data_IF_015623602940
#
_entry.id   IF_015623602940
#
_cell.length_a   1.000
_cell.length_b   1.000
_cell.length_c   1.000
_cell.angle_alpha   90.00
_cell.angle_beta   90.00
_cell.angle_gamma   90.00
#
_symmetry.space_group_name_H-M   'P 1'
#
loop_
_entity.id
_entity.type
_entity.pdbx_description
1 polymer ?
#
# COMPACT_ATOMS: atom_id res chain seq x y z
N UNK A 1 -16.72 -12.36 -16.61
CA UNK A 1 -16.49 -12.57 -15.64
C UNK A 1 -16.08 -12.04 -14.51
N UNK A 2 -16.44 -11.07 -13.48
CA UNK A 2 -15.80 -9.80 -12.71
C UNK A 2 -14.50 -9.92 -12.05
N UNK A 3 -14.19 -11.35 -11.41
CA UNK A 3 -13.03 -11.79 -10.74
C UNK A 3 -11.85 -11.53 -11.57
N UNK A 4 -11.84 -11.84 -13.07
CA UNK A 4 -11.06 -11.18 -13.97
C UNK A 4 -10.74 -10.22 -14.12
N UNK A 5 -11.74 -9.29 -14.44
CA UNK A 5 -11.72 -7.75 -14.81
C UNK A 5 -11.22 -7.12 -13.75
N UNK A 6 -11.52 -7.49 -11.97
CA UNK A 6 -10.75 -6.58 -10.96
C UNK A 6 -9.00 -7.19 -10.75
N UNK A 7 -8.94 -8.44 -10.99
CA UNK A 7 -7.73 -8.88 -11.06
C UNK A 7 -6.99 -8.07 -12.14
N UNK A 8 -7.13 -7.70 -13.16
CA UNK A 8 -6.16 -6.83 -13.76
C UNK A 8 -5.97 -5.73 -13.75
N UNK A 9 -7.01 -4.75 -12.68
CA UNK A 9 -6.97 -3.35 -12.22
C UNK A 9 -5.93 -3.22 -11.15
N UNK A 10 -5.61 -4.62 -10.40
CA UNK A 10 -4.38 -4.47 -9.68
C UNK A 10 -3.23 -5.29 -10.17
N UNK A 11 -1.90 -4.50 -9.23
CA UNK A 11 -0.82 -4.64 -9.72
C UNK A 11 -0.32 -6.58 -9.02
N UNK A 12 -0.07 -7.06 -10.24
CA UNK A 12 0.48 -8.70 -10.52
C UNK A 12 1.36 -9.00 -8.84
N UNK A 13 2.00 -7.52 -8.04
CA UNK A 13 2.77 -7.66 -7.27
C UNK A 13 2.08 -7.50 -6.32
N UNK A 14 0.66 -6.60 -6.18
CA UNK A 14 0.09 -6.93 -4.73
C UNK A 14 0.11 -8.67 -4.64
N UNK A 15 -0.68 -8.99 -5.79
CA UNK A 15 -1.44 -10.11 -5.72
C UNK A 15 -0.27 -11.50 -4.99
N UNK A 16 0.81 -11.24 -5.50
CA UNK A 16 2.12 -12.17 -4.92
C UNK A 16 2.38 -11.77 -3.70
N UNK A 17 2.23 -10.66 -3.02
CA UNK A 17 2.85 -9.85 -1.67
C UNK A 17 2.19 -10.41 -1.22
N UNK A 18 0.49 -10.75 -1.18
CA UNK A 18 -0.78 -11.49 -0.39
C UNK A 18 -0.49 -12.63 -0.24
N UNK A 19 0.26 -13.09 -1.41
CA UNK A 19 -0.01 -14.48 -1.19
C UNK A 19 -1.00 -15.19 -1.19
N UNK A 20 -2.21 -14.60 -2.02
CA UNK A 20 -3.54 -14.76 -2.52
C UNK A 20 -3.42 -15.55 -3.23
N UNK A 21 -4.65 -16.59 -3.90
CA UNK A 21 -4.68 -16.82 -4.66
C UNK A 21 -5.91 -15.53 -5.72
N UNK A 22 -5.03 -15.29 -6.76
CA UNK A 22 -5.71 -14.60 -7.45
C UNK A 22 -6.94 -14.24 -8.05
N UNK A 23 -7.76 -15.57 -7.76
CA UNK A 23 -9.16 -15.92 -8.24
C UNK A 23 -10.00 -14.89 -6.50
N UNK A 24 -9.49 -14.43 -5.78
CA UNK A 24 -9.57 -14.02 -4.92
C UNK A 24 -9.85 -12.92 -4.95
N UNK A 25 -9.35 -11.98 -5.21
CA UNK A 25 -8.80 -10.35 -5.79
C UNK A 25 -9.66 -9.85 -7.18
N UNK A 26 -10.65 -8.75 -5.94
CA UNK A 26 -11.25 -8.20 -6.90
C UNK A 26 -11.50 -6.53 -6.49
N UNK A 27 -12.06 -5.55 -6.82
CA UNK A 27 -12.17 -4.62 -6.13
C UNK A 27 -12.69 -4.26 -5.02
N UNK A 28 -13.81 -5.27 -4.55
CA UNK A 28 -14.60 -5.36 -3.22
C UNK A 28 -13.33 -6.11 -2.44
N UNK A 29 -12.60 -6.85 -2.35
CA UNK A 29 -11.22 -7.29 -1.97
C UNK A 29 -10.31 -6.49 -1.79
N UNK A 30 -10.16 -5.31 -2.87
CA UNK A 30 -8.60 -4.59 -3.22
C UNK A 30 -9.11 -3.48 -2.19
N UNK A 31 -9.87 -2.97 -1.83
CA UNK A 31 -10.40 -1.99 -0.71
C UNK A 31 -11.06 -2.64 0.59
N UNK A 32 -10.78 -3.67 0.75
CA UNK A 32 -10.90 -4.08 2.16
C UNK A 32 -9.38 -4.96 2.19
N UNK A 33 -8.69 -4.94 1.24
CA UNK A 33 -7.01 -5.02 1.72
C UNK A 33 -6.58 -4.05 2.34
N UNK A 34 -6.93 -2.83 0.91
CA UNK A 34 -6.18 -1.62 1.29
C UNK A 34 -6.87 -0.96 2.70
N UNK A 35 -7.99 -1.42 3.09
CA UNK A 35 -8.23 -0.98 4.91
C UNK A 35 -7.69 -1.64 5.68
N UNK A 36 -7.68 -2.62 5.65
CA UNK A 36 -6.39 -4.03 6.11
C UNK A 36 -5.46 -3.14 6.63
N UNK A 37 -4.55 -3.16 5.67
CA UNK A 37 -3.20 -2.21 5.49
C UNK A 37 -2.85 -1.06 6.34
N UNK A 38 -4.41 -0.11 5.98
CA UNK A 38 -4.27 1.05 6.71
C UNK A 38 -4.83 0.61 8.34
N UNK A 39 -5.42 -0.47 8.71
CA UNK A 39 -5.34 -0.71 9.97
C UNK A 39 -4.20 -0.79 10.76
N UNK A 40 -3.30 -2.27 10.12
CA UNK A 40 -2.14 -2.64 10.32
C UNK A 40 -0.80 -1.71 10.47
N UNK A 41 -0.96 -0.93 9.56
CA UNK A 41 -0.13 0.46 9.82
C UNK A 41 -0.38 1.22 10.99
N UNK A 42 -1.37 1.58 11.60
CA UNK A 42 -1.92 2.08 12.63
C UNK A 42 -1.75 1.57 14.05
N UNK A 43 -2.08 0.12 13.92
CA UNK A 43 -2.23 -0.98 15.12
C UNK A 43 -0.90 -1.80 15.43
N UNK A 44 0.32 -1.79 14.32
CA UNK A 44 1.30 -2.52 15.14
C UNK A 44 2.15 -1.68 15.25
N UNK A 45 2.88 -2.36 16.46
CA UNK A 45 4.03 -1.98 17.15
C UNK A 45 5.09 -1.63 16.51
N UNK A 46 5.56 -1.78 15.25
CA UNK A 46 6.82 -1.48 14.28
C UNK A 46 6.30 -1.39 13.11
N UNK A 47 5.98 -0.19 11.84
CA UNK A 47 5.52 -0.55 10.95
C UNK A 47 6.33 -0.86 10.02
N UNK A 48 5.62 -1.48 9.16
CA UNK A 48 6.35 -2.18 8.18
C UNK A 48 6.29 -1.42 6.79
N UNK A 49 7.67 -1.47 6.11
CA UNK A 49 7.74 -0.30 4.97
C UNK A 49 6.95 -1.48 3.45
N UNK A 50 6.94 -2.98 4.10
CA UNK A 50 5.87 -3.39 2.85
C UNK A 50 4.50 -3.48 2.75
N UNK A 51 4.30 -2.58 4.31
CA UNK A 51 2.20 -2.30 4.52
C UNK A 51 2.33 -1.17 3.83
N UNK A 52 3.38 -0.13 3.69
CA UNK A 52 3.36 1.33 2.80
C UNK A 52 3.44 0.70 1.17
N UNK A 53 4.59 0.01 0.87
CA UNK A 53 4.58 -0.38 -0.74
C UNK A 53 3.42 -0.72 -0.99
N UNK A 54 2.72 -1.79 -0.41
CA UNK A 54 1.39 -2.47 -0.69
C UNK A 54 0.22 -1.05 -0.96
N UNK A 55 0.02 -0.65 0.16
CA UNK A 55 -0.75 0.65 0.12
C UNK A 55 -0.84 1.29 -1.17
N UNK A 56 0.62 1.51 -1.16
CA UNK A 56 1.17 2.98 -2.49
C UNK A 56 0.47 2.15 -3.72
N UNK A 57 0.47 0.45 -3.97
CA UNK A 57 0.61 -0.41 -5.10
C UNK A 57 -1.26 0.04 -5.19
N UNK A 58 -1.65 -0.58 -4.06
CA UNK A 58 -3.65 -0.50 -4.15
C UNK A 58 -3.88 0.90 -4.43
N UNK A 59 -3.51 2.27 -4.46
CA UNK A 59 -3.44 3.07 -4.56
C UNK A 59 -3.85 3.42 -6.28
N UNK A 60 -2.07 3.18 -6.90
CA UNK A 60 -1.77 3.29 -8.18
C UNK A 60 -2.97 2.77 -8.83
N UNK A 61 -3.30 1.33 -8.41
CA UNK A 61 -4.27 0.19 -8.89
C UNK A 61 -5.86 1.02 -9.22
N UNK A 62 -6.24 1.85 -8.98
CA UNK A 62 -7.36 2.43 -8.81
C UNK A 62 -8.17 2.08 -7.23
N UNK A 63 -7.40 1.88 -6.66
CA UNK A 63 -8.20 1.46 -5.35
C UNK A 63 -8.81 3.09 -4.91
N UNK A 64 -10.21 3.38 -4.33
CA UNK A 64 -10.15 4.30 -3.71
C UNK A 64 -9.75 4.98 -2.17
N UNK A 65 -9.09 5.99 -2.19
CA UNK A 65 -8.31 5.57 -0.79
C UNK A 65 -9.59 6.15 0.21
N UNK A 66 -10.96 6.60 -0.07
CA UNK A 66 -11.82 6.71 1.10
C UNK A 66 -12.26 5.67 2.14
N UNK A 67 -11.81 5.56 3.52
CA UNK A 67 -11.89 4.65 4.31
C UNK A 67 -13.83 4.65 5.02
N UNK A 68 -14.14 3.06 5.18
CA UNK A 68 -15.18 3.68 5.61
C UNK A 68 -15.50 3.04 7.20
N UNK A 69 -13.82 3.47 7.74
CA UNK A 69 -14.49 3.54 9.43
C UNK A 69 -13.67 4.82 9.89
N UNK A 70 -14.70 5.20 10.11
CA UNK A 70 -14.43 6.83 11.03
C UNK A 70 -13.51 6.45 11.90
N UNK A 71 -13.53 5.14 13.00
CA UNK A 71 -12.24 5.15 13.49
C UNK A 71 -10.58 5.37 12.69
N UNK A 72 -10.43 4.80 11.89
CA UNK A 72 -9.40 4.61 11.06
C UNK A 72 -9.38 5.85 10.24
N UNK A 73 -10.68 6.99 9.64
CA UNK A 73 -10.13 8.26 9.37
C UNK A 73 -9.68 9.30 10.91
N UNK A 74 -10.28 8.65 11.73
CA UNK A 74 -9.77 9.58 13.22
C UNK A 74 -8.28 9.26 13.05
N UNK A 75 -7.58 8.47 13.11
CA UNK A 75 -6.19 7.50 12.86
C UNK A 75 -5.64 7.53 12.10
N UNK A 76 -5.68 8.34 10.84
CA UNK A 76 -4.90 8.96 9.66
C UNK A 76 -3.96 9.51 10.18
N UNK A 77 -3.99 10.57 11.09
CA UNK A 77 -2.54 10.92 11.16
C UNK A 77 -1.55 10.01 11.71
N UNK A 78 -2.10 9.05 12.51
CA UNK A 78 -0.98 8.38 12.88
C UNK A 78 -0.19 7.47 12.26
N UNK A 79 -1.18 7.36 10.99
CA UNK A 79 -0.78 5.89 9.96
C UNK A 79 0.25 6.87 9.08
N UNK A 80 0.08 8.23 8.86
CA UNK A 80 0.85 9.25 7.67
C UNK A 80 1.79 9.46 8.71
N UNK A 81 2.40 9.47 9.95
CA UNK A 81 3.27 9.91 10.56
C UNK A 81 4.33 8.46 10.49
N UNK A 82 3.47 7.64 10.44
CA UNK A 82 4.25 5.81 10.67
C UNK A 82 5.16 5.88 8.87
N UNK A 83 4.17 5.93 7.91
CA UNK A 83 4.49 5.92 6.77
C UNK A 83 5.85 6.45 6.84
N UNK A 84 5.44 7.91 7.02
CA UNK A 84 6.70 8.72 7.06
C UNK A 84 8.23 8.61 7.71
N UNK A 85 7.95 7.40 8.72
CA UNK A 85 8.98 7.05 9.69
C UNK A 85 10.17 5.92 8.84
N UNK A 86 9.49 5.41 7.57
CA UNK A 86 9.83 4.61 6.30
C UNK A 86 11.33 5.44 5.77
N UNK A 87 12.39 4.59 5.74
CA UNK A 87 13.28 4.87 5.11
C UNK A 87 13.76 4.36 4.16
N UNK A 88 13.91 5.40 2.92
CA UNK A 88 15.02 4.47 2.28
C UNK A 88 15.32 3.31 2.12
N UNK A 89 16.57 3.17 3.07
CA UNK A 89 17.12 1.82 3.40
C UNK A 89 16.70 0.43 4.11
N UNK A 90 15.39 0.97 4.66
CA UNK A 90 14.65 -0.07 5.36
C UNK A 90 13.57 -0.29 4.63
N UNK A 91 13.00 0.30 3.68
CA UNK A 91 12.23 -0.34 2.22
C UNK A 91 13.21 -1.00 1.57
N UNK A 92 14.70 -0.51 1.14
CA UNK A 92 15.40 -1.47 0.27
C UNK A 92 15.66 -2.40 1.08
N UNK A 93 15.65 -2.59 2.15
CA UNK A 93 16.34 -4.55 2.82
C UNK A 93 15.05 -4.91 3.05
N UNK A 94 13.36 -4.78 3.48
CA UNK A 94 12.21 -4.91 3.82
C UNK A 94 11.20 -5.50 2.48
N UNK A 95 11.64 -4.81 1.15
CA UNK A 95 11.06 -4.88 -0.14
C UNK A 95 11.54 -5.30 -0.93
N UNK A 96 12.40 -4.63 -1.40
CA UNK A 96 12.75 -3.91 -2.65
C UNK A 96 13.95 -5.23 -2.76
N UNK A 97 14.61 -6.08 -2.12
CA UNK A 97 15.36 -6.90 -2.21
C UNK A 97 14.39 -8.43 -2.68
N UNK A 98 13.20 -8.22 -2.34
CA UNK A 98 12.40 -9.52 -2.35
C UNK A 98 11.44 -8.99 -3.76
N UNK A 99 11.94 -8.66 -4.50
CA UNK A 99 10.71 -8.08 -5.85
C UNK A 99 12.20 -8.58 -7.10
N UNK A 100 11.13 -9.15 -7.93
CA UNK A 100 11.66 -9.27 -8.62
C UNK A 100 12.31 -8.90 -9.65
N UNK A 101 14.12 -8.89 -10.52
CA UNK A 101 14.68 -7.96 -10.55
C UNK A 101 14.30 -6.56 -11.73
N UNK A 102 13.34 -7.35 -12.93
CA UNK A 102 12.65 -6.53 -13.63
C UNK A 102 11.93 -5.21 -12.54
N UNK A 103 11.30 -5.63 -11.36
CA UNK A 103 10.14 -5.18 -10.11
C UNK A 103 11.29 -3.97 -10.04
N UNK A 104 13.04 -4.82 -9.48
CA UNK A 104 13.46 -3.16 -8.57
C UNK A 104 13.98 -1.86 -9.07
N UNK A 105 14.43 -2.54 -10.62
CA UNK A 105 14.86 -1.81 -11.16
C UNK A 105 14.43 0.02 -11.05
N UNK A 106 13.08 0.06 -10.78
CA UNK A 106 11.99 1.13 -11.16
C UNK A 106 12.13 1.85 -9.63
N UNK A 107 12.43 1.18 -8.64
CA UNK A 107 11.98 1.49 -7.55
C UNK A 107 13.23 1.48 -6.14
N UNK A 108 14.74 1.25 -7.20
CA UNK A 108 15.94 1.31 -6.48
C UNK A 108 16.13 2.37 -6.49
N UNK A 109 15.34 3.24 -5.88
CA UNK A 109 16.07 5.07 -6.23
C UNK A 109 15.37 5.55 -4.77
N UNK A 110 15.98 6.43 -4.08
CA UNK A 110 15.72 6.95 -2.57
C UNK A 110 14.45 7.97 -3.32
N UNK A 111 15.25 9.05 -4.23
CA UNK A 111 13.97 10.16 -4.79
C UNK A 111 12.67 9.27 -5.04
N UNK A 112 12.90 8.13 -5.69
CA UNK A 112 11.44 7.52 -6.41
C UNK A 112 10.53 6.94 -5.09
N UNK A 113 11.66 6.17 -3.97
CA UNK A 113 10.96 6.18 -2.63
C UNK A 113 9.97 7.13 -2.26
N UNK A 114 11.07 8.57 -1.76
CA UNK A 114 10.52 9.62 -1.30
C UNK A 114 8.96 10.34 -2.13
N UNK A 115 9.66 10.12 -3.18
CA UNK A 115 7.94 10.71 -4.01
C UNK A 115 6.94 9.78 -4.21
N UNK A 116 6.97 8.38 -3.92
CA UNK A 116 5.88 7.43 -3.61
C UNK A 116 5.26 7.71 -2.73
N UNK A 117 6.11 8.22 -1.51
CA UNK A 117 5.59 8.35 -0.24
C UNK A 117 4.59 9.46 0.25
N UNK A 118 5.59 10.69 -0.62
CA UNK A 118 4.33 12.13 -0.54
C UNK A 118 3.17 11.91 -1.37
N UNK A 119 3.06 11.05 -2.61
CA UNK A 119 2.20 11.03 -3.08
C UNK A 119 0.90 10.40 -2.26
N UNK A 120 1.53 9.52 -1.94
CA UNK A 120 0.59 8.34 -0.44
C UNK A 120 0.17 9.39 0.03
N UNK A 121 1.21 9.97 0.88
CA UNK A 121 0.26 10.64 2.47
C UNK A 121 -0.42 12.10 1.67
N UNK A 122 -0.03 12.57 0.38
CA UNK A 122 -1.23 13.64 -0.18
C UNK A 122 -2.52 13.02 0.11
N UNK A 123 -2.86 12.01 -0.69
CA UNK A 123 -3.93 10.84 -0.91
C UNK A 123 -4.45 10.68 0.79
N UNK A 124 -4.32 10.25 1.56
CA UNK A 124 -4.49 9.75 2.58
C UNK A 124 -4.53 11.24 3.34
N UNK A 125 -3.78 12.21 3.50
CA UNK A 125 -4.37 13.61 3.96
C UNK A 125 -5.78 14.24 3.70
N UNK A 126 -6.09 13.55 2.42
CA UNK A 126 -7.62 14.23 1.83
C UNK A 126 -8.79 13.62 2.49
N UNK A 127 -8.29 12.46 3.25
CA UNK A 127 -9.67 11.82 3.79
C UNK A 127 -9.61 11.59 5.26
N UNK A 128 -8.50 12.23 6.03
CA UNK A 128 -8.40 12.75 7.38
C UNK A 128 -9.82 14.18 7.59
N UNK A 129 -10.05 14.29 8.63
CA UNK A 129 -11.21 14.69 9.14
C UNK A 129 -10.59 16.54 9.00
#
# INVERSE_FOLDING_TARGET
>A
MTLNTSFEAIDPMIVKSYELAPLLVNHYDAHAAYEQKIAALINRKETQARDVFDISHLLNSGVDPALSSLELRERLPQAIENILSITFPVFKSQVLVFLHPDHQRPYDSEEVWHDLVLKMVERLERQAP
#
